data_IF_389407652812
#
_entry.id   IF_389407652812
#
_cell.length_a   1.000
_cell.length_b   1.000
_cell.length_c   1.000
_cell.angle_alpha   90.00
_cell.angle_beta   90.00
_cell.angle_gamma   90.00
#
_symmetry.space_group_name_H-M   'P 1'
#
loop_
_entity.id
_entity.type
_entity.pdbx_description
1 polymer ?
#
# COMPACT_ATOMS: atom_id res chain seq x y z
N UNK A 1 15.66 -54.89 -8.94
CA UNK A 1 15.70 -53.66 -7.29
C UNK A 1 15.34 -52.55 -8.09
N UNK A 2 14.20 -52.03 -7.62
CA UNK A 2 13.36 -50.71 -7.80
C UNK A 2 14.23 -49.73 -7.41
N UNK A 3 14.92 -48.88 -8.10
CA UNK A 3 15.91 -47.50 -7.14
C UNK A 3 14.37 -46.61 -6.84
N UNK A 4 14.41 -46.33 -5.53
CA UNK A 4 13.39 -45.74 -4.97
C UNK A 4 14.49 -44.49 -4.93
N UNK A 5 14.37 -43.35 -5.62
CA UNK A 5 14.58 -42.05 -5.73
C UNK A 5 13.92 -41.29 -4.39
N UNK A 6 15.29 -40.16 -3.78
CA UNK A 6 15.12 -40.15 -2.46
C UNK A 6 13.95 -38.92 -2.37
N UNK A 7 13.66 -38.75 -1.34
CA UNK A 7 12.09 -38.05 -1.19
C UNK A 7 12.73 -36.60 -1.45
N UNK A 8 11.90 -35.69 -2.87
CA UNK A 8 12.25 -34.16 -2.80
C UNK A 8 11.68 -33.55 -1.50
N UNK A 9 13.08 -32.89 -1.16
CA UNK A 9 12.46 -31.77 0.23
C UNK A 9 11.59 -30.76 -0.34
N UNK A 10 10.86 -30.60 0.72
CA UNK A 10 9.58 -29.58 0.33
C UNK A 10 10.23 -28.32 0.22
N UNK A 11 10.72 -27.27 -0.57
CA UNK A 11 11.21 -25.95 -0.61
C UNK A 11 10.83 -25.31 0.66
N UNK A 12 11.33 -24.37 1.44
CA UNK A 12 11.20 -23.56 2.82
C UNK A 12 10.04 -22.65 2.09
N UNK A 13 9.61 -22.26 3.16
CA UNK A 13 7.64 -21.52 3.75
C UNK A 13 8.22 -19.94 2.62
N UNK A 14 7.72 -19.44 1.79
CA UNK A 14 8.04 -18.14 1.26
C UNK A 14 7.60 -17.36 2.50
N UNK A 15 9.28 -16.33 3.26
CA UNK A 15 8.97 -15.52 4.17
C UNK A 15 7.90 -14.16 4.24
N UNK A 16 7.03 -13.55 5.03
CA UNK A 16 5.97 -12.58 4.77
C UNK A 16 7.04 -11.90 4.28
N UNK A 17 6.29 -11.27 3.48
CA UNK A 17 6.19 -9.46 2.60
C UNK A 17 6.27 -8.21 3.89
N UNK A 18 6.00 -8.38 5.00
CA UNK A 18 6.04 -7.97 6.10
C UNK A 18 5.91 -8.63 7.88
N UNK A 19 7.10 -7.72 8.26
CA UNK A 19 7.50 -8.12 9.54
C UNK A 19 6.40 -8.22 10.56
N UNK A 20 6.47 -8.81 11.66
CA UNK A 20 5.45 -8.68 12.85
C UNK A 20 5.55 -7.62 13.06
N UNK A 21 6.88 -7.00 13.35
CA UNK A 21 7.15 -5.06 14.25
C UNK A 21 6.07 -4.54 13.32
N UNK A 22 5.75 -4.25 12.05
CA UNK A 22 5.18 -3.58 11.61
C UNK A 22 3.69 -3.44 11.73
N UNK A 23 2.67 -5.06 11.98
CA UNK A 23 1.79 -4.97 12.59
C UNK A 23 1.76 -4.81 13.68
N UNK A 24 2.49 -4.85 15.08
CA UNK A 24 2.63 -4.32 15.89
C UNK A 24 2.57 -2.87 16.11
N UNK A 25 3.41 -2.20 15.28
CA UNK A 25 3.73 -0.88 15.10
C UNK A 25 2.22 0.15 14.59
N UNK A 26 1.67 -0.48 13.66
CA UNK A 26 0.10 0.02 13.41
C UNK A 26 -0.65 -0.27 14.48
N UNK A 27 -1.07 -1.65 14.91
CA UNK A 27 -2.04 -1.74 15.90
C UNK A 27 -1.56 -0.71 17.25
N UNK A 28 -0.74 -0.51 17.50
CA UNK A 28 0.03 0.31 19.09
C UNK A 28 -0.61 1.76 18.13
N UNK A 29 -0.46 2.39 17.44
CA UNK A 29 -0.90 3.15 16.56
C UNK A 29 -2.53 3.81 16.47
N UNK A 30 -3.28 2.96 15.95
CA UNK A 30 -4.67 2.52 15.84
C UNK A 30 -4.80 2.63 17.47
N UNK A 31 -4.57 1.36 18.26
CA UNK A 31 -5.29 1.55 19.67
C UNK A 31 -4.87 3.04 20.47
N UNK A 32 -3.74 3.84 19.94
CA UNK A 32 -3.18 5.16 20.87
C UNK A 32 -4.30 6.06 20.01
N UNK A 33 -4.55 6.48 18.73
CA UNK A 33 -5.45 7.07 18.25
C UNK A 33 -7.04 6.94 19.08
N UNK A 34 -8.04 5.35 18.76
CA UNK A 34 -9.20 5.11 19.29
C UNK A 34 -9.09 5.47 20.54
N UNK A 35 -7.88 5.68 21.87
CA UNK A 35 -8.41 5.52 23.21
C UNK A 35 -8.24 7.11 23.36
N UNK A 36 -7.47 8.04 22.52
CA UNK A 36 -7.50 9.85 22.60
C UNK A 36 -8.63 10.26 21.95
N UNK A 37 -9.00 9.43 21.00
CA UNK A 37 -10.18 10.38 20.26
C UNK A 37 -11.73 9.93 21.10
N UNK A 38 -11.70 8.96 21.26
CA UNK A 38 -12.57 8.62 22.51
C UNK A 38 -12.74 9.59 24.01
N UNK A 39 -11.60 9.80 24.27
CA UNK A 39 -11.18 10.49 25.78
C UNK A 39 -11.47 12.36 25.56
N UNK A 40 -11.25 12.75 23.83
CA UNK A 40 -11.69 13.51 23.46
C UNK A 40 -12.87 14.23 22.80
N UNK A 41 -13.68 13.52 22.71
CA UNK A 41 -15.07 12.97 22.04
C UNK A 41 -15.04 13.13 20.65
N UNK A 42 -14.27 12.52 19.83
CA UNK A 42 -13.78 13.30 18.38
C UNK A 42 -14.22 11.96 17.67
N UNK A 43 -15.75 12.44 17.00
CA UNK A 43 -16.64 11.25 16.84
C UNK A 43 -16.89 12.08 14.94
N UNK A 44 -16.21 12.80 14.46
CA UNK A 44 -16.36 13.42 13.45
C UNK A 44 -15.90 12.33 12.37
N UNK A 45 -16.27 12.65 11.37
CA UNK A 45 -15.52 11.87 9.92
C UNK A 45 -13.75 12.28 9.92
N UNK A 46 -13.26 13.18 10.17
CA UNK A 46 -11.85 13.86 9.97
C UNK A 46 -11.44 13.13 11.08
N UNK A 47 -11.61 12.56 11.98
CA UNK A 47 -11.24 11.99 13.23
C UNK A 47 -10.89 10.72 12.72
N UNK A 48 -11.86 10.12 11.74
CA UNK A 48 -11.56 8.66 10.81
C UNK A 48 -9.93 8.86 10.02
N UNK A 49 -10.26 9.73 9.05
CA UNK A 49 -9.10 10.09 8.50
C UNK A 49 -7.59 10.81 8.95
N UNK A 50 -7.72 10.76 10.46
CA UNK A 50 -6.52 11.29 11.30
C UNK A 50 -6.41 9.79 11.90
N UNK A 51 -7.12 8.79 12.46
CA UNK A 51 -6.84 7.58 12.38
C UNK A 51 -5.99 6.96 11.20
N UNK A 52 -6.02 7.12 10.03
CA UNK A 52 -5.56 6.16 9.08
C UNK A 52 -4.12 6.59 9.38
N UNK A 53 -4.09 7.89 9.51
CA UNK A 53 -2.44 8.54 9.59
C UNK A 53 -1.60 7.66 10.82
N UNK A 54 -2.68 8.32 12.35
CA UNK A 54 -2.12 7.32 13.31
C UNK A 54 -2.05 5.96 13.32
N UNK A 55 -2.66 5.25 12.22
CA UNK A 55 -2.12 3.82 11.83
C UNK A 55 -1.16 3.48 11.21
N UNK A 56 -1.02 4.65 10.05
CA UNK A 56 -0.11 4.56 9.07
C UNK A 56 1.46 4.28 9.00
N UNK A 57 1.33 5.66 9.72
CA UNK A 57 2.81 5.92 9.93
C UNK A 57 3.68 5.88 11.16
N UNK A 58 3.40 5.01 12.12
CA UNK A 58 4.17 3.80 12.87
C UNK A 58 4.46 2.49 11.93
N UNK A 59 3.80 2.19 11.02
CA UNK A 59 3.81 0.96 10.14
C UNK A 59 4.98 1.48 9.21
N UNK A 60 4.83 2.86 8.94
CA UNK A 60 6.05 3.12 7.40
C UNK A 60 7.23 3.68 8.28
N UNK A 61 6.95 4.19 9.48
CA UNK A 61 8.46 4.68 10.01
C UNK A 61 8.99 3.35 10.39
N UNK A 62 8.37 2.11 11.01
CA UNK A 62 8.82 1.10 11.26
C UNK A 62 9.67 -0.18 10.02
N UNK A 63 8.84 0.37 9.01
CA UNK A 63 9.43 -0.52 7.83
C UNK A 63 10.50 0.11 7.12
N UNK A 64 10.26 1.57 7.21
CA UNK A 64 12.07 2.81 6.92
C UNK A 64 12.91 2.43 7.57
N UNK A 65 12.56 2.27 8.92
CA UNK A 65 13.94 2.81 9.81
C UNK A 65 14.34 1.69 10.47
N UNK A 66 13.46 0.66 10.87
CA UNK A 66 13.80 -0.68 11.66
C UNK A 66 13.67 -2.44 10.58
N UNK A 67 13.14 -1.97 9.74
CA UNK A 67 13.30 -3.00 8.71
C UNK A 67 13.94 -2.83 7.46
N UNK A 68 14.29 -1.60 7.30
CA UNK A 68 14.64 -0.99 6.06
C UNK A 68 14.77 -1.76 5.05
N UNK A 69 13.52 -1.93 4.25
CA UNK A 69 12.94 -2.53 3.50
C UNK A 69 13.43 -1.86 2.08
N UNK A 70 13.65 -0.79 2.12
CA UNK A 70 14.25 -0.11 1.27
C UNK A 70 15.62 -0.42 0.66
N UNK A 71 16.39 -1.07 1.09
CA UNK A 71 18.12 -1.84 1.25
C UNK A 71 18.07 -3.36 0.92
N UNK A 72 16.75 -3.72 0.95
CA UNK A 72 16.51 -5.35 0.85
C UNK A 72 16.61 -6.13 -0.28
N UNK A 73 17.64 -6.30 -0.73
CA UNK A 73 18.38 -7.24 -2.19
C UNK A 73 16.48 -8.02 -2.44
N UNK A 74 15.52 -8.15 -1.97
CA UNK A 74 14.49 -9.26 -2.16
C UNK A 74 13.39 -8.08 -2.96
N UNK A 75 14.04 -6.70 -3.03
CA UNK A 75 12.57 -5.57 -3.43
C UNK A 75 12.83 -5.80 -4.94
N UNK A 76 14.29 -5.80 -5.97
CA UNK A 76 15.14 -5.34 -6.52
C UNK A 76 15.34 -4.52 -6.81
N UNK A 77 15.20 -3.13 -5.72
CA UNK A 77 15.96 -1.86 -6.00
C UNK A 77 17.23 -1.92 -5.68
N UNK A 78 18.33 -1.37 -6.66
CA UNK A 78 19.28 -1.04 -6.80
C UNK A 78 19.80 0.00 -6.80
N UNK A 79 19.76 0.88 -5.66
CA UNK A 79 20.14 2.21 -5.46
C UNK A 79 21.79 2.37 -6.32
N UNK A 80 22.82 1.40 -5.74
CA UNK A 80 23.97 1.95 -6.41
C UNK A 80 24.49 1.97 -7.91
N UNK A 81 23.11 1.39 -8.74
CA UNK A 81 23.29 1.03 -10.49
C UNK A 81 21.75 1.20 -11.10
N UNK A 82 21.20 2.22 -10.86
CA UNK A 82 20.25 2.77 -11.74
C UNK A 82 20.29 2.60 -13.27
N UNK A 83 19.08 1.92 -13.48
CA UNK A 83 19.16 1.51 -14.94
C UNK A 83 18.52 3.19 -15.65
N UNK A 84 18.97 2.93 -16.85
CA UNK A 84 18.72 4.42 -17.70
C UNK A 84 17.00 4.14 -18.04
N UNK A 85 16.56 5.47 -17.97
CA UNK A 85 15.21 5.10 -17.90
C UNK A 85 14.74 5.11 -19.47
N UNK A 86 15.16 5.38 -20.40
CA UNK A 86 14.46 4.80 -21.85
C UNK A 86 14.48 3.06 -21.71
N UNK A 87 15.53 2.31 -21.04
CA UNK A 87 15.06 0.75 -20.59
C UNK A 87 14.10 0.20 -19.86
N UNK A 88 13.41 1.16 -18.78
CA UNK A 88 12.37 0.84 -18.08
C UNK A 88 10.80 1.21 -18.08
N UNK A 89 11.04 2.42 -19.49
CA UNK A 89 9.72 3.35 -19.71
C UNK A 89 9.06 2.54 -20.04
N UNK A 90 9.25 0.86 -21.09
CA UNK A 90 8.02 0.08 -21.26
C UNK A 90 7.44 -1.05 -20.28
N UNK A 91 8.58 -0.96 -19.07
CA UNK A 91 8.00 -1.75 -17.60
C UNK A 91 7.20 -0.72 -17.21
N UNK A 92 7.59 0.64 -16.35
CA UNK A 92 6.69 1.90 -16.10
C UNK A 92 5.81 1.99 -16.55
N UNK A 93 5.15 2.01 -18.27
CA UNK A 93 3.93 2.06 -18.52
C UNK A 93 3.27 1.08 -18.31
N UNK A 94 3.27 -0.71 -18.64
CA UNK A 94 3.04 -1.28 -18.33
C UNK A 94 2.01 -1.51 -16.77
N UNK A 95 2.93 -1.07 -15.74
CA UNK A 95 3.21 -1.30 -14.09
C UNK A 95 1.97 -0.07 -14.31
N UNK A 96 1.62 1.30 -14.81
CA UNK A 96 1.09 2.49 -14.55
C UNK A 96 -0.45 1.94 -15.38
N UNK A 97 -0.44 1.54 -16.39
CA UNK A 97 -1.30 0.89 -17.17
C UNK A 97 -2.59 -0.24 -16.30
N UNK A 98 -1.45 -1.23 -15.57
CA UNK A 98 -2.55 -2.26 -14.85
C UNK A 98 -2.72 -1.17 -13.77
N UNK A 99 -2.27 -0.38 -12.90
CA UNK A 99 -2.34 -0.05 -11.88
C UNK A 99 -3.96 1.13 -12.11
N UNK A 100 -3.76 1.78 -13.14
CA UNK A 100 -5.25 2.78 -13.75
C UNK A 100 -6.19 1.49 -14.49
N UNK A 101 -5.36 0.39 -14.98
CA UNK A 101 -6.95 -0.37 -15.46
C UNK A 101 -7.60 -0.40 -13.81
N UNK A 102 -7.08 -1.01 -12.96
CA UNK A 102 -7.32 -1.67 -11.39
C UNK A 102 -8.45 -0.76 -10.87
N UNK A 103 -7.82 0.58 -10.86
CA UNK A 103 -8.73 1.60 -10.44
C UNK A 103 -9.00 2.20 -10.98
N UNK A 104 -9.39 2.45 -12.18
CA UNK A 104 -10.23 2.81 -13.06
C UNK A 104 -11.86 1.74 -12.92
N UNK A 105 -11.61 0.58 -12.98
CA UNK A 105 -12.50 -0.74 -12.58
C UNK A 105 -13.26 -0.33 -11.45
N UNK A 106 -12.59 -0.19 -10.45
CA UNK A 106 -12.72 0.31 -8.96
C UNK A 106 -13.86 1.33 -9.36
N UNK A 107 -13.36 2.66 -9.53
CA UNK A 107 -14.00 3.45 -9.70
C UNK A 107 -15.64 4.08 -10.56
N UNK A 108 -15.28 2.68 -11.54
CA UNK A 108 -16.40 2.34 -12.61
C UNK A 108 -17.75 2.00 -11.39
N UNK A 109 -17.37 0.85 -10.62
CA UNK A 109 -18.46 0.04 -9.68
C UNK A 109 -18.61 1.69 -9.02
N UNK A 110 -18.08 2.56 -8.33
CA UNK A 110 -18.42 3.11 -7.26
C UNK A 110 -18.85 4.69 -8.13
N UNK A 111 -18.80 4.55 -8.90
CA UNK A 111 -19.42 6.00 -9.97
C UNK A 111 -21.09 5.11 -10.68
N UNK A 112 -21.11 4.21 -10.78
CA UNK A 112 -22.25 3.59 -11.21
C UNK A 112 -23.79 3.16 -9.83
N UNK A 113 -22.62 2.73 -8.71
CA UNK A 113 -23.38 2.71 -7.66
C UNK A 113 -23.95 3.77 -7.21
N UNK A 114 -25.12 3.95 -7.53
CA UNK A 114 -26.15 5.63 -6.84
C UNK A 114 -25.75 5.72 -5.26
N UNK A 115 -26.04 4.05 -5.10
CA UNK A 115 -26.05 4.40 -3.09
C UNK A 115 -24.76 4.96 -2.29
N UNK A 116 -23.47 4.97 -3.07
CA UNK A 116 -21.97 5.60 -2.59
C UNK A 116 -22.38 7.20 -2.87
N UNK A 117 -23.04 7.96 -3.49
CA UNK A 117 -23.24 9.31 -3.44
C UNK A 117 -24.51 9.69 -2.22
N UNK A 118 -24.78 9.05 -1.38
CA UNK A 118 -25.81 8.85 -0.13
C UNK A 118 -25.51 9.08 0.86
N UNK A 119 -26.01 9.09 2.01
CA UNK A 119 -25.64 8.95 3.36
C UNK A 119 -24.26 8.78 3.73
N UNK A 120 -24.13 7.97 4.32
CA UNK A 120 -23.03 7.39 5.16
C UNK A 120 -21.77 7.80 4.43
N UNK A 121 -21.39 7.08 3.07
CA UNK A 121 -20.88 7.01 2.08
C UNK A 121 -19.97 8.53 1.22
N UNK A 122 -21.18 9.32 1.31
CA UNK A 122 -20.59 10.55 0.65
C UNK A 122 -19.51 10.84 0.94
N UNK A 123 -19.19 11.03 2.31
CA UNK A 123 -17.78 11.60 2.59
C UNK A 123 -16.72 10.79 2.42
N UNK A 124 -16.73 9.76 1.94
CA UNK A 124 -15.43 8.48 1.39
C UNK A 124 -15.53 9.00 0.18
N UNK A 125 -16.74 8.89 -0.57
CA UNK A 125 -17.07 9.64 -2.54
C UNK A 125 -16.06 10.61 -2.21
N UNK A 126 -16.45 11.87 -1.45
CA UNK A 126 -15.98 13.26 -1.42
C UNK A 126 -14.37 13.23 -1.57
N UNK A 127 -13.82 11.88 -0.46
CA UNK A 127 -12.35 12.16 -0.39
C UNK A 127 -11.74 11.15 -1.59
N UNK A 128 -12.54 10.45 -1.51
CA UNK A 128 -11.99 9.72 -3.11
C UNK A 128 -12.06 10.86 -4.33
N UNK A 129 -12.59 11.58 -4.23
CA UNK A 129 -13.03 12.16 -5.63
C UNK A 129 -11.64 13.08 -5.52
N UNK A 130 -11.31 13.70 -4.40
CA UNK A 130 -10.29 14.75 -4.63
C UNK A 130 -8.79 14.12 -4.13
N UNK A 131 -8.51 12.76 -3.74
CA UNK A 131 -7.66 12.08 -3.64
C UNK A 131 -6.84 11.37 -4.89
N UNK A 132 -8.27 11.00 -6.23
CA UNK A 132 -7.78 9.65 -7.05
C UNK A 132 -6.74 11.00 -8.31
N UNK A 133 -7.55 12.39 -8.79
CA UNK A 133 -6.56 12.83 -9.45
C UNK A 133 -5.08 12.78 -8.89
N UNK A 134 -4.95 13.53 -7.62
CA UNK A 134 -3.91 13.42 -6.77
C UNK A 134 -3.10 11.85 -7.00
N UNK A 135 -3.25 10.99 -6.64
CA UNK A 135 -2.53 10.11 -6.73
C UNK A 135 -2.22 9.44 -8.36
N UNK A 136 -2.88 10.02 -8.86
CA UNK A 136 -3.14 9.72 -10.77
C UNK A 136 -1.77 10.46 -11.12
N UNK A 137 -1.42 11.75 -10.68
CA UNK A 137 -0.77 12.76 -11.21
C UNK A 137 0.97 12.20 -10.62
N UNK A 138 0.60 11.88 -9.09
CA UNK A 138 1.92 11.43 -8.36
C UNK A 138 2.36 10.33 -8.68
N UNK A 139 1.49 9.14 -8.93
CA UNK A 139 2.04 7.55 -9.88
C UNK A 139 2.92 7.75 -10.30
N UNK A 140 2.67 8.55 -11.55
CA UNK A 140 3.23 8.69 -12.56
C UNK A 140 5.22 9.06 -12.51
N UNK A 141 5.63 10.49 -12.06
CA UNK A 141 6.70 10.51 -11.51
C UNK A 141 7.07 9.13 -10.24
N UNK A 142 6.63 8.82 -9.54
CA UNK A 142 6.93 7.48 -8.92
C UNK A 142 7.37 6.40 -9.39
N UNK A 143 6.43 6.02 -10.42
CA UNK A 143 6.37 4.79 -11.16
C UNK A 143 8.05 4.88 -11.95
N UNK A 144 7.94 5.98 -12.82
CA UNK A 144 9.03 6.09 -13.14
C UNK A 144 10.41 5.98 -12.84
N UNK A 145 10.26 7.24 -11.60
CA UNK A 145 11.49 7.37 -10.63
C UNK A 145 12.16 6.03 -9.66
N UNK A 146 11.05 4.78 -9.56
CA UNK A 146 11.45 3.45 -8.72
C UNK A 146 11.88 2.69 -9.73
N UNK A 147 11.37 2.44 -11.05
CA UNK A 147 12.34 1.54 -12.23
C UNK A 147 13.09 2.39 -12.93
#
# INVERSE_FOLDING_TARGET
MADSAPPRSRPPRPRSAVSRGVGLAGLAGSLGWIAFARWRHLDGPYAALLHLVCAGMPMLLWSVLVDKVHRRASTGIDWANPRPLRETMDISLTKLAGLWATFGGIALIFATGRFYWQGIFAFAMWCLGWIAPVLFLLSIPYVIWLD
#
